data_IF_586325422305
#
_entry.id   IF_586325422305
#
_cell.length_a   1.000
_cell.length_b   1.000
_cell.length_c   1.000
_cell.angle_alpha   90.00
_cell.angle_beta   90.00
_cell.angle_gamma   90.00
#
_symmetry.space_group_name_H-M   'P 1'
#
loop_
_entity.id
_entity.type
_entity.pdbx_description
1 polymer ?
#
# COMPACT_ATOMS: atom_id res chain seq x y z
N UNK A 1 -83.36 -43.02 -33.64
CA UNK A 1 -82.94 -42.29 -32.53
C UNK A 1 -80.65 -41.60 -32.71
N UNK A 2 -81.10 -40.51 -32.52
CA UNK A 2 -79.45 -39.81 -32.51
C UNK A 2 -79.00 -40.02 -31.44
N UNK A 3 -77.64 -40.26 -31.23
CA UNK A 3 -76.30 -40.14 -32.08
C UNK A 3 -75.22 -39.78 -30.88
N UNK A 4 -73.76 -39.99 -31.41
CA UNK A 4 -72.63 -39.73 -30.50
C UNK A 4 -71.78 -40.67 -29.57
N UNK A 5 -70.92 -40.91 -29.75
CA UNK A 5 -70.20 -40.73 -28.70
C UNK A 5 -69.93 -39.77 -28.05
N UNK A 6 -69.34 -39.77 -26.43
CA UNK A 6 -68.55 -38.41 -25.86
C UNK A 6 -67.35 -38.73 -25.62
N UNK A 7 -66.20 -38.90 -26.20
CA UNK A 7 -64.99 -38.52 -25.32
C UNK A 7 -65.10 -37.53 -24.24
N UNK A 8 -64.91 -38.16 -23.11
CA UNK A 8 -64.67 -37.04 -21.67
C UNK A 8 -63.21 -37.37 -21.69
N UNK A 9 -62.23 -36.28 -22.02
CA UNK A 9 -61.30 -36.27 -21.66
C UNK A 9 -61.11 -35.74 -20.32
N UNK A 10 -59.81 -36.23 -19.21
CA UNK A 10 -59.44 -36.46 -17.93
C UNK A 10 -59.08 -34.08 -18.05
N UNK A 11 -59.56 -33.73 -17.76
CA UNK A 11 -59.08 -32.25 -17.31
C UNK A 11 -58.43 -32.85 -15.63
N UNK A 12 -57.32 -31.94 -15.45
CA UNK A 12 -56.72 -30.99 -14.68
C UNK A 12 -55.43 -30.55 -14.83
N UNK A 13 -55.09 -29.69 -15.03
CA UNK A 13 -53.45 -28.60 -15.48
C UNK A 13 -53.45 -28.61 -13.86
N UNK A 14 -52.42 -29.68 -13.24
CA UNK A 14 -51.55 -29.01 -12.10
C UNK A 14 -50.14 -28.44 -12.63
N UNK A 15 -50.57 -26.70 -12.66
CA UNK A 15 -49.77 -25.91 -12.88
C UNK A 15 -48.68 -26.42 -12.08
N UNK A 16 -47.45 -25.94 -12.30
CA UNK A 16 -46.26 -26.76 -12.14
C UNK A 16 -45.55 -25.19 -11.49
N UNK A 17 -45.71 -25.59 -9.87
CA UNK A 17 -45.17 -24.92 -8.68
C UNK A 17 -44.59 -25.34 -7.99
N UNK A 18 -43.45 -25.94 -8.72
CA UNK A 18 -41.96 -26.42 -8.60
C UNK A 18 -41.24 -24.55 -8.34
N UNK A 19 -41.38 -24.28 -7.63
CA UNK A 19 -40.42 -22.61 -7.24
C UNK A 19 -39.41 -23.52 -6.52
N UNK A 20 -38.33 -23.49 -7.36
CA UNK A 20 -37.11 -24.45 -7.19
C UNK A 20 -36.54 -24.06 -5.74
N UNK A 21 -36.86 -25.50 -4.79
CA UNK A 21 -36.20 -25.80 -3.78
C UNK A 21 -34.60 -25.06 -3.53
N UNK A 22 -34.34 -25.67 -5.14
CA UNK A 22 -32.52 -25.36 -5.35
C UNK A 22 -32.16 -24.46 -5.82
N UNK A 23 -33.14 -23.63 -5.51
CA UNK A 23 -33.03 -21.96 -6.40
C UNK A 23 -33.23 -21.24 -4.87
N UNK A 24 -34.34 -21.66 -4.17
CA UNK A 24 -34.69 -21.30 -2.52
C UNK A 24 -33.13 -21.25 -1.92
N UNK A 25 -32.84 -22.71 -1.70
CA UNK A 25 -31.73 -22.82 -1.25
C UNK A 25 -30.19 -22.09 -1.63
N UNK A 26 -30.06 -21.82 -2.61
CA UNK A 26 -28.89 -21.24 -3.75
C UNK A 26 -28.90 -20.10 -2.82
N UNK A 27 -30.19 -19.21 -3.25
CA UNK A 27 -30.30 -17.96 -2.40
C UNK A 27 -29.97 -18.04 -1.44
N UNK A 28 -30.65 -18.40 -0.24
CA UNK A 28 -30.06 -18.59 1.22
C UNK A 28 -28.74 -19.73 1.02
N UNK A 29 -27.75 -20.38 0.36
CA UNK A 29 -26.62 -20.39 0.96
C UNK A 29 -26.03 -19.23 0.22
N UNK A 30 -26.13 -18.37 -1.12
CA UNK A 30 -25.61 -17.21 -1.29
C UNK A 30 -25.78 -16.15 0.03
N UNK A 31 -26.81 -15.98 0.34
CA UNK A 31 -27.32 -15.31 1.97
C UNK A 31 -26.13 -15.29 3.06
N UNK A 32 -26.09 -17.11 2.86
CA UNK A 32 -25.25 -17.67 3.98
C UNK A 32 -23.66 -17.36 3.70
N UNK A 33 -23.17 -17.24 2.33
CA UNK A 33 -22.16 -16.72 2.36
C UNK A 33 -21.24 -15.62 2.63
N UNK A 34 -21.56 -15.03 4.48
CA UNK A 34 -21.04 -14.42 5.40
C UNK A 34 -20.53 -13.39 4.04
N UNK A 35 -20.58 -12.16 3.90
CA UNK A 35 -20.01 -11.00 3.26
C UNK A 35 -18.51 -10.89 3.71
N UNK A 36 -18.12 -11.25 2.98
CA UNK A 36 -16.61 -11.26 3.17
C UNK A 36 -16.24 -10.23 3.16
N UNK A 37 -15.59 -9.28 3.89
CA UNK A 37 -15.39 -7.98 4.38
C UNK A 37 -13.79 -7.69 3.62
N UNK A 38 -13.30 -8.38 3.15
CA UNK A 38 -12.11 -8.60 2.16
C UNK A 38 -12.17 -9.11 1.14
N UNK A 39 -11.90 -8.66 -0.30
CA UNK A 39 -11.24 -9.14 -1.23
C UNK A 39 -9.24 -9.18 -1.87
N UNK A 40 -9.25 -10.11 -2.53
CA UNK A 40 -8.03 -9.73 -3.20
C UNK A 40 -8.16 -9.38 -4.97
N UNK A 41 -7.08 -8.10 -4.87
CA UNK A 41 -7.43 -7.89 -6.07
C UNK A 41 -6.22 -8.06 -7.14
N UNK A 42 -6.22 -8.32 -8.08
CA UNK A 42 -5.12 -8.45 -9.58
C UNK A 42 -4.64 -6.75 -9.83
N UNK A 43 -3.95 -6.43 -9.07
CA UNK A 43 -2.90 -5.14 -10.30
C UNK A 43 -2.13 -5.51 -11.45
N UNK A 44 -1.87 -6.76 -11.56
CA UNK A 44 -1.43 -7.33 -12.59
C UNK A 44 0.45 -6.86 -11.82
N UNK A 45 0.51 -6.26 -10.93
CA UNK A 45 1.91 -6.21 -10.50
C UNK A 45 2.56 -7.22 -9.79
N UNK A 46 3.58 -7.54 -10.36
CA UNK A 46 4.65 -9.00 -10.15
C UNK A 46 4.84 -8.69 -8.98
N UNK A 47 4.79 -10.05 -8.37
CA UNK A 47 5.21 -10.21 -6.56
C UNK A 47 4.86 -9.16 -5.48
N UNK A 48 3.70 -8.78 -5.79
CA UNK A 48 2.78 -7.73 -4.75
C UNK A 48 1.80 -8.79 -4.97
N UNK A 49 1.22 -8.67 -3.69
CA UNK A 49 0.15 -9.21 -3.16
C UNK A 49 -1.12 -7.85 -2.96
N UNK A 50 -2.05 -7.96 -3.15
CA UNK A 50 -3.05 -6.25 -2.94
C UNK A 50 -4.36 -7.11 -2.36
N UNK A 51 -4.99 -7.24 -0.59
CA UNK A 51 -6.23 -7.37 -0.47
C UNK A 51 -6.63 -6.16 -0.05
N UNK A 52 -7.96 -5.55 -0.63
CA UNK A 52 -9.18 -4.14 0.06
C UNK A 52 -10.04 -5.63 1.38
N UNK A 53 -9.77 -4.14 2.21
CA UNK A 53 -10.30 -4.98 3.48
C UNK A 53 -11.58 -3.86 3.81
N UNK A 54 -12.57 -3.96 3.90
CA UNK A 54 -13.70 -3.42 4.50
C UNK A 54 -14.75 -2.90 5.90
N UNK A 55 -15.13 -2.17 6.52
CA UNK A 55 -15.31 -2.25 7.81
C UNK A 55 -14.00 -2.33 8.98
N UNK A 56 -13.04 -1.94 8.55
CA UNK A 56 -12.05 -2.10 9.46
C UNK A 56 -10.92 -1.18 9.62
N UNK A 57 -9.91 -0.96 10.56
CA UNK A 57 -9.15 -0.09 10.72
C UNK A 57 -8.02 -1.08 9.62
N UNK A 58 -7.33 -0.70 8.81
CA UNK A 58 -6.39 -1.17 7.92
C UNK A 58 -5.25 -0.68 8.54
N UNK A 59 -4.80 -0.06 9.57
CA UNK A 59 -3.73 0.45 10.53
C UNK A 59 -3.90 -1.01 11.92
N UNK A 60 -4.64 -0.90 12.34
CA UNK A 60 -4.77 -1.80 13.11
C UNK A 60 -4.37 -3.47 12.86
N UNK A 61 -5.05 -3.69 11.57
CA UNK A 61 -4.71 -5.17 11.06
C UNK A 61 -3.11 -5.05 10.93
N UNK A 62 -2.86 -4.07 9.88
CA UNK A 62 -1.18 -4.38 9.83
C UNK A 62 -0.54 -4.04 10.67
N UNK A 63 -0.58 -3.69 11.74
CA UNK A 63 0.06 -3.48 13.12
C UNK A 63 0.03 -5.68 14.15
N UNK A 64 -1.37 -6.11 13.50
CA UNK A 64 -1.38 -7.05 14.15
C UNK A 64 -0.85 -7.93 13.63
N UNK A 65 -0.87 -7.72 11.97
CA UNK A 65 -0.32 -8.83 10.78
C UNK A 65 1.18 -8.85 11.22
N UNK A 66 1.94 -7.61 11.01
CA UNK A 66 3.23 -7.57 11.41
C UNK A 66 3.96 -7.82 12.78
N UNK A 67 3.15 -7.69 13.95
CA UNK A 67 3.65 -7.84 15.16
C UNK A 67 3.52 -10.07 15.25
N UNK A 68 2.33 -10.66 14.44
CA UNK A 68 2.21 -12.51 14.68
C UNK A 68 2.42 -12.42 13.66
N UNK A 69 3.13 -12.02 12.30
CA UNK A 69 4.39 -13.04 11.09
C UNK A 69 5.83 -12.43 11.99
N UNK A 70 6.51 -11.64 13.02
CA UNK A 70 7.45 -11.36 13.51
C UNK A 70 7.83 -12.30 14.56
N UNK A 71 6.30 -12.61 15.05
CA UNK A 71 6.31 -13.72 16.13
C UNK A 71 6.60 -14.95 15.83
N UNK A 72 6.03 -15.52 14.36
CA UNK A 72 5.99 -16.60 14.02
C UNK A 72 6.65 -16.67 12.69
N UNK A 73 6.20 -18.06 12.06
CA UNK A 73 7.27 -18.66 10.71
C UNK A 73 6.07 -18.80 9.71
N UNK A 74 5.02 -18.32 9.82
CA UNK A 74 3.28 -17.96 9.33
C UNK A 74 3.49 -17.70 8.03
N UNK A 75 4.69 -16.63 7.78
CA UNK A 75 4.75 -15.45 6.34
C UNK A 75 5.89 -15.53 6.02
N UNK A 76 6.74 -16.86 5.89
CA UNK A 76 8.47 -16.73 5.30
C UNK A 76 8.36 -15.92 3.85
N UNK A 77 7.46 -15.92 3.20
CA UNK A 77 7.36 -16.37 2.36
C UNK A 77 7.50 -14.45 1.46
N UNK A 78 6.56 -13.78 2.64
CA UNK A 78 6.37 -12.05 2.66
C UNK A 78 7.12 -11.40 3.20
N UNK A 79 7.69 -10.63 2.47
CA UNK A 79 9.01 -9.19 2.94
C UNK A 79 8.00 -8.62 3.49
N UNK A 80 7.33 -7.84 3.58
CA UNK A 80 6.62 -6.73 3.74
C UNK A 80 5.09 -6.12 3.62
N UNK A 81 4.74 -5.78 4.73
CA UNK A 81 3.43 -5.76 4.66
C UNK A 81 2.86 -3.66 4.21
N UNK A 82 2.51 -3.46 3.74
CA UNK A 82 2.02 -1.99 3.81
C UNK A 82 0.82 -1.30 4.22
N UNK A 83 0.37 -0.69 4.76
CA UNK A 83 -1.07 -0.80 5.14
C UNK A 83 -1.39 0.69 4.07
N UNK A 84 -2.54 -0.08 3.29
CA UNK A 84 -2.96 1.34 1.96
C UNK A 84 -4.28 1.61 2.54
N UNK A 85 -4.22 2.90 2.79
CA UNK A 85 -4.96 3.90 3.77
C UNK A 85 -6.20 3.65 1.96
N UNK A 86 -5.86 4.59 0.80
CA UNK A 86 -6.36 4.50 -0.36
C UNK A 86 -5.39 4.56 -1.34
N UNK A 87 -5.85 4.40 -2.57
CA UNK A 87 -5.17 4.41 -3.63
C UNK A 87 -6.17 5.32 -5.15
N UNK A 88 -5.53 5.71 -5.75
CA UNK A 88 -6.12 6.37 -7.33
C UNK A 88 -4.90 5.89 -8.70
N UNK A 89 -5.17 6.86 -9.63
CA UNK A 89 -4.27 7.04 -10.52
C UNK A 89 -3.37 7.61 -9.95
N UNK A 90 -1.71 7.24 -10.77
CA UNK A 90 -0.66 8.09 -10.74
C UNK A 90 -0.56 9.31 -11.79
N UNK A 91 -1.10 10.01 -10.65
CA UNK A 91 -1.99 11.78 -11.62
C UNK A 91 -1.23 12.24 -10.12
N UNK A 92 -0.76 13.74 -10.13
CA UNK A 92 -0.05 14.46 -9.46
C UNK A 92 -1.17 15.11 -8.39
N UNK A 93 -2.51 15.70 -9.13
CA UNK A 93 -3.76 15.64 -8.78
C UNK A 93 -4.43 15.46 -7.66
N UNK A 94 -4.40 13.90 -8.11
CA UNK A 94 -4.76 12.32 -7.30
C UNK A 94 -3.85 12.23 -5.69
N UNK A 95 -2.66 12.71 -6.12
CA UNK A 95 -1.77 12.46 -4.84
C UNK A 95 -2.46 13.77 -4.04
N UNK A 96 -2.67 15.06 -4.43
CA UNK A 96 -2.82 16.29 -3.64
C UNK A 96 -4.16 15.90 -3.23
N UNK A 97 -5.24 15.46 -3.96
CA UNK A 97 -6.73 14.98 -2.99
C UNK A 97 -6.55 13.85 -2.16
N UNK A 98 -5.43 12.93 -2.38
CA UNK A 98 -5.84 11.14 -1.33
C UNK A 98 -4.88 12.25 -0.19
N UNK A 99 -3.84 13.12 -0.36
CA UNK A 99 -3.20 13.82 0.84
C UNK A 99 -4.27 14.54 1.88
N UNK A 100 -5.10 15.67 1.24
CA UNK A 100 -6.14 16.37 1.34
C UNK A 100 -6.93 15.76 2.34
N UNK A 101 -7.01 14.66 2.45
CA UNK A 101 -8.27 13.96 2.99
C UNK A 101 -7.45 13.00 4.01
N UNK A 102 -6.88 12.49 3.96
CA UNK A 102 -5.43 11.60 4.77
C UNK A 102 -5.30 12.85 5.96
N UNK A 103 -4.12 13.56 5.45
CA UNK A 103 -3.47 14.58 6.51
C UNK A 103 -4.22 15.21 7.31
N UNK A 104 -5.61 15.27 7.41
CA UNK A 104 -6.28 15.92 8.42
C UNK A 104 -6.42 15.09 9.84
N UNK A 105 -6.82 13.48 9.63
CA UNK A 105 -7.02 12.87 10.21
C UNK A 105 -5.71 12.37 11.01
N UNK A 106 -4.37 12.50 10.25
CA UNK A 106 -3.18 12.49 10.59
C UNK A 106 -2.89 13.61 11.77
N UNK A 107 -2.86 14.45 11.12
CA UNK A 107 -2.43 15.42 12.31
C UNK A 107 -3.44 15.76 12.96
N UNK A 108 -4.37 15.45 13.37
CA UNK A 108 -5.39 15.84 14.57
C UNK A 108 -5.48 14.68 15.32
N UNK A 109 -4.64 14.18 15.93
CA UNK A 109 -4.12 13.26 17.14
C UNK A 109 -4.82 13.73 17.84
N UNK A 110 -6.06 13.62 18.71
CA UNK A 110 -6.30 13.75 19.99
C UNK A 110 -5.82 13.91 20.76
N UNK A 111 -5.09 14.84 21.80
CA UNK A 111 -4.50 14.76 23.20
C UNK A 111 -2.99 14.94 22.70
N UNK A 112 -2.13 15.02 21.73
CA UNK A 112 -0.99 15.97 21.20
C UNK A 112 -1.04 17.42 21.68
N UNK A 113 0.21 17.17 22.32
CA UNK A 113 0.27 19.15 22.94
C UNK A 113 0.98 19.90 21.49
N UNK A 114 1.58 18.84 20.53
CA UNK A 114 2.44 19.62 19.34
C UNK A 114 1.90 18.65 18.19
N UNK A 115 2.04 19.78 16.86
CA UNK A 115 1.44 18.84 15.89
C UNK A 115 2.97 17.19 15.80
N UNK A 116 2.45 16.36 14.88
CA UNK A 116 3.15 14.86 14.56
C UNK A 116 4.45 15.25 13.57
N UNK A 117 5.68 15.00 14.16
CA UNK A 117 6.41 15.33 13.19
C UNK A 117 6.51 14.26 11.64
N UNK A 118 6.85 14.24 10.79
CA UNK A 118 6.86 13.67 9.57
C UNK A 118 8.03 13.19 8.76
N UNK A 119 7.63 12.25 7.80
CA UNK A 119 8.43 12.03 6.68
C UNK A 119 8.13 11.31 5.90
N UNK A 120 8.61 11.33 4.71
CA UNK A 120 7.97 10.91 2.74
C UNK A 120 8.48 10.31 2.81
N UNK A 121 8.40 8.39 2.75
CA UNK A 121 8.71 7.62 2.03
C UNK A 121 8.05 7.42 0.69
N UNK A 122 8.68 7.64 -0.55
CA UNK A 122 8.20 7.12 -2.10
C UNK A 122 8.80 6.01 -2.25
N UNK A 123 8.00 5.21 -2.95
CA UNK A 123 8.35 3.69 -3.38
C UNK A 123 7.76 3.69 -4.87
N UNK A 124 8.81 3.37 -5.45
CA UNK A 124 8.94 3.56 -7.50
C UNK A 124 8.36 2.40 -7.57
N UNK A 125 7.48 1.21 -8.21
CA UNK A 125 7.61 0.21 -9.10
C UNK A 125 7.40 0.17 -10.35
N UNK A 126 8.14 -0.31 -11.27
CA UNK A 126 7.35 -0.35 -12.75
C UNK A 126 6.90 1.00 -13.42
N UNK A 127 6.87 2.42 -12.79
CA UNK A 127 6.49 3.64 -13.09
C UNK A 127 7.20 4.32 -13.47
N UNK A 128 7.24 5.34 -14.39
CA UNK A 128 7.93 6.45 -15.24
C UNK A 128 7.01 7.61 -14.70
N UNK A 129 5.95 7.98 -14.56
CA UNK A 129 5.12 9.12 -14.85
C UNK A 129 5.56 9.83 -13.58
N UNK A 130 5.74 9.57 -12.32
CA UNK A 130 5.90 10.29 -11.11
C UNK A 130 7.56 10.27 -10.63
N UNK A 131 7.95 11.49 -10.64
CA UNK A 131 9.07 11.64 -9.72
C UNK A 131 9.18 11.54 -8.70
N UNK A 132 10.21 11.37 -7.92
CA UNK A 132 10.53 11.71 -6.28
C UNK A 132 10.26 12.98 -5.71
N UNK A 133 10.77 14.39 -6.45
CA UNK A 133 10.60 15.73 -6.52
C UNK A 133 9.22 16.16 -6.44
N UNK A 134 8.18 15.33 -7.49
CA UNK A 134 7.10 16.06 -7.44
C UNK A 134 6.54 15.67 -6.61
N UNK A 135 6.60 14.28 -6.03
CA UNK A 135 5.82 14.08 -4.65
C UNK A 135 6.04 14.68 -3.31
N UNK A 136 7.13 14.86 -3.71
CA UNK A 136 8.07 15.80 -1.79
C UNK A 136 7.21 16.95 -2.21
N UNK A 137 7.71 17.53 -3.15
CA UNK A 137 6.85 18.87 -3.46
C UNK A 137 5.01 19.07 -3.20
N UNK A 138 4.68 18.32 -3.58
CA UNK A 138 2.92 18.05 -3.59
C UNK A 138 2.88 17.71 -2.19
N UNK A 139 3.03 16.99 -1.45
CA UNK A 139 2.93 16.90 0.02
C UNK A 139 3.56 17.67 0.61
N UNK A 140 4.45 18.48 0.22
CA UNK A 140 5.19 19.33 1.57
C UNK A 140 4.02 20.62 1.32
N UNK A 141 3.69 21.07 -0.56
CA UNK A 141 3.08 22.44 -0.44
C UNK A 141 1.10 21.79 0.15
N UNK A 142 0.97 20.51 0.08
CA UNK A 142 -0.44 20.36 1.10
C UNK A 142 -0.19 20.28 2.45
N UNK A 143 1.00 20.27 3.32
CA UNK A 143 1.50 20.43 4.47
C UNK A 143 1.12 21.70 4.96
N UNK A 144 1.77 22.35 4.52
CA UNK A 144 2.09 23.75 4.48
C UNK A 144 0.62 24.33 4.33
N UNK A 145 -0.20 24.32 3.27
CA UNK A 145 -1.41 25.07 3.35
C UNK A 145 -2.55 24.47 5.00
N UNK A 146 -1.85 22.97 5.02
CA UNK A 146 -2.87 22.30 6.63
C UNK A 146 -2.33 23.24 7.86
N UNK A 147 -1.22 23.17 8.03
CA UNK A 147 -0.09 23.86 9.14
C UNK A 147 0.95 24.57 8.86
N UNK A 148 1.75 25.63 9.48
CA UNK A 148 2.50 26.27 8.92
C UNK A 148 3.45 25.56 10.18
N UNK A 149 3.00 24.95 11.21
CA UNK A 149 3.85 24.32 12.38
C UNK A 149 4.59 22.90 12.23
N UNK A 150 3.63 22.29 10.94
CA UNK A 150 4.27 20.88 10.67
C UNK A 150 5.78 20.67 10.38
N UNK A 151 6.06 20.14 11.11
CA UNK A 151 8.02 19.86 11.16
C UNK A 151 8.12 18.77 10.35
N UNK A 152 9.51 18.80 9.51
CA UNK A 152 9.68 17.27 8.87
C UNK A 152 10.96 16.76 9.88
N UNK A 153 11.23 15.31 9.98
CA UNK A 153 12.11 14.76 10.74
C UNK A 153 12.46 13.22 10.11
N UNK A 154 13.61 12.77 9.47
CA UNK A 154 14.38 12.52 8.39
C UNK A 154 14.40 11.25 9.44
N UNK A 155 14.95 11.18 10.36
CA UNK A 155 15.57 10.60 11.42
C UNK A 155 14.62 9.86 12.16
N UNK A 156 13.91 10.53 12.72
CA UNK A 156 13.08 9.79 13.89
C UNK A 156 11.64 10.63 13.92
N UNK A 157 10.79 10.19 12.49
CA UNK A 157 9.25 10.94 12.40
C UNK A 157 8.26 9.89 13.47
N UNK A 158 7.72 11.04 14.04
CA UNK A 158 6.23 10.23 14.94
C UNK A 158 5.52 9.76 13.75
N UNK A 159 5.19 10.28 12.71
CA UNK A 159 4.28 9.75 11.67
C UNK A 159 5.15 9.74 9.91
N UNK A 160 5.47 8.30 9.13
CA UNK A 160 5.49 7.98 8.26
C UNK A 160 4.61 7.70 7.04
N UNK A 161 4.67 9.05 6.28
CA UNK A 161 3.56 9.02 5.12
C UNK A 161 4.57 8.01 3.94
N UNK A 162 3.73 7.04 3.46
CA UNK A 162 4.09 6.39 2.62
C UNK A 162 3.57 6.13 1.36
N UNK A 163 4.19 6.69 0.59
CA UNK A 163 3.72 6.89 -1.43
C UNK A 163 4.35 6.23 -2.20
N UNK A 164 3.02 5.09 -2.70
CA UNK A 164 3.86 4.46 -3.82
C UNK A 164 3.41 4.19 -4.92
N UNK A 165 4.00 4.31 -6.08
CA UNK A 165 3.25 3.97 -7.75
C UNK A 165 3.99 2.59 -8.13
N UNK A 166 2.61 2.06 -8.07
CA UNK A 166 2.65 0.72 -9.04
C UNK A 166 1.90 0.93 -10.30
N UNK A 167 2.84 0.70 -11.31
CA UNK A 167 2.26 0.72 -12.95
C UNK A 167 1.58 1.95 -13.05
N UNK A 168 0.20 1.69 -12.87
CA UNK A 168 -0.78 3.41 -12.91
C UNK A 168 -1.48 3.34 -12.22
N UNK A 169 -1.04 2.87 -11.00
CA UNK A 169 -1.64 2.98 -9.55
C UNK A 169 -0.77 3.88 -8.76
N UNK A 170 -1.30 4.59 -7.68
CA UNK A 170 -0.85 5.09 -6.79
C UNK A 170 -1.23 4.91 -5.81
N UNK A 171 -0.85 4.74 -4.56
CA UNK A 171 -1.06 3.89 -3.46
C UNK A 171 -0.53 5.24 -2.19
N UNK A 172 -1.40 5.18 -1.27
CA UNK A 172 -1.46 5.74 0.01
C UNK A 172 -1.78 5.21 1.01
N UNK A 173 -0.65 5.74 1.81
CA UNK A 173 -0.55 4.96 3.15
C UNK A 173 0.30 5.82 4.49
N UNK A 174 -0.26 5.77 5.54
CA UNK A 174 0.49 6.17 6.75
C UNK A 174 0.44 5.63 7.70
N UNK A 175 1.54 5.54 8.78
CA UNK A 175 1.93 4.39 10.16
C UNK A 175 2.95 5.38 10.97
N UNK A 176 2.30 5.12 12.16
CA UNK A 176 2.91 5.23 13.11
C UNK A 176 4.12 4.27 13.32
N UNK A 177 5.20 4.49 14.46
CA UNK A 177 6.20 3.89 14.97
C UNK A 177 6.59 2.55 13.67
N UNK A 178 6.82 3.33 12.24
CA UNK A 178 7.16 2.79 11.17
C UNK A 178 8.69 1.94 11.07
N UNK A 179 9.67 2.64 11.86
CA UNK A 179 10.83 2.52 11.81
C UNK A 179 11.16 1.41 13.28
N UNK A 180 10.48 1.73 14.21
CA UNK A 180 10.51 0.63 15.56
C UNK A 180 9.91 -1.14 15.09
N UNK A 181 8.71 -0.88 13.90
CA UNK A 181 8.12 -1.97 13.44
C UNK A 181 9.11 -2.98 12.24
N UNK A 182 10.49 -2.35 11.99
CA UNK A 182 11.27 -2.65 11.13
C UNK A 182 10.63 -2.69 9.49
N UNK A 183 10.35 -1.51 9.55
CA UNK A 183 9.51 -1.07 8.03
C UNK A 183 8.74 -1.57 7.67
N UNK A 184 7.82 -2.06 8.89
CA UNK A 184 6.60 -3.30 8.24
C UNK A 184 7.18 -4.57 7.80
N UNK A 185 8.33 -4.90 8.45
CA UNK A 185 9.04 -6.01 8.14
C UNK A 185 8.55 -7.33 8.41
N UNK A 186 7.81 -8.60 7.67
CA UNK A 186 7.30 -9.70 8.26
C UNK A 186 8.41 -10.93 8.35
N UNK A 187 9.70 -10.54 8.34
CA UNK A 187 10.50 -11.23 8.27
C UNK A 187 10.74 -11.51 9.81
N UNK A 188 10.37 -13.04 10.08
CA UNK A 188 10.85 -13.21 11.78
C UNK A 188 12.06 -12.48 12.21
N UNK A 189 11.45 -12.69 13.49
CA UNK A 189 12.91 -11.46 14.51
C UNK A 189 13.96 -12.77 14.35
N UNK A 190 14.98 -12.26 14.26
CA UNK A 190 16.09 -12.58 14.91
C UNK A 190 16.64 -13.48 16.11
N UNK A 191 16.30 -15.00 16.23
CA UNK A 191 16.86 -15.57 17.60
C UNK A 191 17.76 -14.50 17.96
N UNK A 192 18.33 -14.61 19.29
CA UNK A 192 19.56 -14.49 19.85
C UNK A 192 20.78 -15.48 19.10
N UNK A 193 21.36 -15.22 18.81
CA UNK A 193 22.33 -16.10 18.64
C UNK A 193 22.62 -16.85 16.85
N UNK A 194 22.49 -16.33 16.21
CA UNK A 194 22.05 -16.58 14.62
C UNK A 194 21.95 -14.76 13.90
N UNK A 195 23.57 -14.90 13.73
CA UNK A 195 24.11 -13.93 12.76
C UNK A 195 23.69 -13.63 11.60
N UNK A 196 22.87 -12.31 10.86
CA UNK A 196 22.46 -12.47 9.70
C UNK A 196 23.95 -12.47 8.34
N UNK A 197 23.49 -13.61 7.59
CA UNK A 197 24.48 -12.95 6.77
C UNK A 197 24.49 -11.51 5.80
N UNK A 198 25.75 -10.52 6.39
CA UNK A 198 25.49 -9.28 5.67
C UNK A 198 26.16 -9.26 4.54
N UNK A 199 25.66 -9.13 3.65
CA UNK A 199 25.38 -8.58 2.52
C UNK A 199 25.84 -7.30 2.04
N UNK A 200 27.80 -7.57 2.41
CA UNK A 200 28.37 -5.98 2.09
C UNK A 200 28.16 -6.09 0.68
N UNK A 201 27.45 -4.69 0.35
CA UNK A 201 27.85 -4.06 -0.95
C UNK A 201 28.72 -3.45 -0.97
N UNK A 202 29.70 -3.44 -1.93
CA UNK A 202 30.91 -3.51 -2.58
C UNK A 202 31.12 -2.22 -3.12
N UNK A 203 31.06 -1.60 -2.70
CA UNK A 203 31.49 0.03 -2.92
C UNK A 203 32.88 0.07 -4.08
N UNK A 204 32.40 -0.20 -5.65
CA UNK A 204 33.77 0.18 -6.19
C UNK A 204 34.01 1.62 -6.43
N UNK A 205 34.82 1.66 -5.79
CA UNK A 205 35.56 3.71 -6.11
C UNK A 205 36.40 3.23 -7.18
N UNK A 206 35.46 3.64 -8.65
CA UNK A 206 36.32 4.49 -9.53
C UNK A 206 37.29 5.59 -9.22
N UNK A 207 38.86 5.66 -8.97
CA UNK A 207 39.43 6.83 -9.19
C UNK A 207 39.13 7.25 -10.50
N UNK A 208 38.87 8.86 -10.15
CA UNK A 208 39.48 9.14 -11.81
C UNK A 208 41.02 9.94 -12.06
N UNK A 209 41.60 9.74 -13.21
CA UNK A 209 43.20 10.03 -13.17
C UNK A 209 43.55 11.43 -13.44
N UNK A 210 44.18 11.50 -12.70
CA UNK A 210 45.15 12.43 -12.55
C UNK A 210 45.66 13.16 -13.66
N UNK A 211 45.18 14.68 -14.07
CA UNK A 211 45.73 15.66 -14.88
C UNK A 211 47.26 16.17 -14.00
N UNK A 212 47.84 16.06 -14.87
CA UNK A 212 49.32 16.86 -15.04
C UNK A 212 49.30 18.17 -15.39
N UNK A 213 49.30 18.92 -14.52
CA UNK A 213 49.91 20.25 -14.27
C UNK A 213 50.94 21.16 -13.48
N UNK A 214 51.83 21.24 -13.77
CA UNK A 214 53.09 22.00 -13.48
C UNK A 214 54.05 21.83 -14.46
N UNK A 215 54.61 22.69 -14.99
CA UNK A 215 55.51 24.27 -14.15
C UNK A 215 55.43 25.62 -15.07
N UNK A 216 55.21 26.31 -14.56
CA UNK A 216 55.36 28.13 -15.24
C UNK A 216 56.66 27.99 -15.16
N UNK A 217 57.60 28.29 -16.05
CA UNK A 217 59.40 28.95 -15.31
C UNK A 217 59.30 30.33 -15.94
N UNK A 218 59.48 30.94 -14.85
CA UNK A 218 59.98 32.54 -15.16
C UNK A 218 61.00 33.08 -15.86
N UNK A 219 60.97 34.12 -16.81
CA UNK A 219 62.12 34.51 -17.49
C UNK A 219 63.02 35.41 -16.67
N UNK A 220 64.41 34.74 -16.35
CA UNK A 220 64.93 35.63 -15.92
C UNK A 220 66.10 36.84 -16.91
N UNK A 221 66.34 37.76 -16.74
CA UNK A 221 67.20 38.53 -17.03
C UNK A 221 68.70 38.75 -17.28
N UNK A 222 69.42 38.86 -17.92
CA UNK A 222 70.71 39.49 -17.85
C UNK A 222 72.02 38.18 -18.60
N UNK A 223 72.30 38.63 -20.00
CA UNK A 223 72.89 40.21 -20.30
C UNK A 223 73.40 39.82 -21.88
#
# INVERSE_FOLDING_TARGET
>A
MHRYFEEEGPAEDADDDDVDAADALKAQSQSMMKERNWDWLDTGAKNVLFCKVTGTDITKIAEWFVSTCQAGNESRHLMRLYPVHDSGRVETDVLEELCKKHLQTILTTEGAAALPTYRIDYIKRNNNVLSRNEVFEVVGDVMKTMSLMNRVNLTSPDVVLIVQAHKNKLLFSYARNYDARRKFSLRPLPQPGTEEPSVSLEKKTEDPPASLEKEAEKPSLEK
#
